data_IF_567848226060
#
_entry.id   IF_567848226060
#
_cell.length_a   1.000
_cell.length_b   1.000
_cell.length_c   1.000
_cell.angle_alpha   90.00
_cell.angle_beta   90.00
_cell.angle_gamma   90.00
#
_symmetry.space_group_name_H-M   'P 1'
#
loop_
_entity.id
_entity.type
_entity.pdbx_description
1 polymer ?
#
# COMPACT_ATOMS: atom_id res chain seq x y z
N UNK A 1 -21.67 -2.30 -15.49
CA UNK A 1 -20.38 -1.04 -15.24
C UNK A 1 -19.50 -1.45 -14.00
N UNK A 2 -18.33 -1.88 -14.22
CA UNK A 2 -17.79 -2.36 -13.08
C UNK A 2 -18.06 -1.67 -11.63
N UNK A 3 -18.37 -2.46 -10.80
CA UNK A 3 -17.90 -1.67 -9.33
C UNK A 3 -17.14 -1.83 -8.41
N UNK A 4 -16.56 -0.56 -8.18
CA UNK A 4 -15.34 -1.10 -7.21
C UNK A 4 -15.96 -0.61 -5.94
N UNK A 5 -14.95 -1.10 -4.89
CA UNK A 5 -15.64 -1.42 -3.60
C UNK A 5 -14.63 -1.33 -2.95
N UNK A 6 -14.35 -0.55 -1.74
CA UNK A 6 -13.39 -0.28 -0.71
C UNK A 6 -13.62 -0.96 0.32
N UNK A 7 -12.90 -1.08 1.13
CA UNK A 7 -12.91 -2.52 2.22
C UNK A 7 -11.71 -2.27 3.72
N UNK A 8 -11.75 -2.74 4.54
CA UNK A 8 -10.51 -2.88 5.46
C UNK A 8 -9.89 -4.40 4.41
N UNK A 9 -8.53 -3.73 4.74
CA UNK A 9 -8.05 -5.17 4.47
C UNK A 9 -7.69 -6.38 5.52
N UNK A 10 -7.49 -7.82 4.59
CA UNK A 10 -7.59 -8.93 5.85
C UNK A 10 -5.93 -9.39 5.49
N UNK A 11 -5.76 -10.12 6.21
CA UNK A 11 -4.31 -10.81 6.08
C UNK A 11 -4.12 -11.74 4.78
N UNK A 12 -4.97 -12.04 4.12
CA UNK A 12 -4.92 -12.58 3.04
C UNK A 12 -4.88 -11.62 1.28
N UNK A 13 -5.22 -10.09 1.67
CA UNK A 13 -4.74 -9.60 0.81
C UNK A 13 -3.06 -9.25 0.62
N UNK A 14 -2.47 -9.66 1.79
CA UNK A 14 -1.21 -8.84 1.47
C UNK A 14 -0.55 -9.28 0.49
N UNK A 15 -0.47 -10.27 0.29
CA UNK A 15 0.38 -10.83 -1.20
C UNK A 15 -0.34 -10.13 -2.77
N UNK A 16 -1.78 -9.95 -2.88
CA UNK A 16 -2.33 -8.75 -3.88
C UNK A 16 -1.55 -7.28 -3.38
N UNK A 17 -1.62 -6.98 -2.44
CA UNK A 17 -1.04 -5.46 -1.50
C UNK A 17 0.20 -5.64 -2.25
N UNK A 18 1.30 -6.30 -2.20
CA UNK A 18 2.57 -6.31 -1.66
C UNK A 18 2.51 -6.28 -3.72
N UNK A 19 2.36 -6.97 -4.44
CA UNK A 19 2.50 -6.98 -5.90
C UNK A 19 1.87 -5.75 -6.42
N UNK A 20 0.98 -5.24 -5.79
CA UNK A 20 0.53 -3.58 -6.48
C UNK A 20 1.63 -2.94 -5.79
N UNK A 21 1.98 -2.83 -5.52
CA UNK A 21 3.02 -1.96 -4.72
C UNK A 21 4.16 -1.64 -5.17
N UNK A 22 4.68 -3.09 -5.85
CA UNK A 22 5.82 -3.24 -6.10
C UNK A 22 6.04 -2.91 -7.49
N UNK A 23 5.12 -3.19 -8.47
CA UNK A 23 4.52 -3.02 -10.01
C UNK A 23 4.04 -1.89 -10.37
N UNK A 24 3.44 -1.13 -9.28
CA UNK A 24 2.76 0.47 -9.56
C UNK A 24 4.36 1.38 -9.16
N UNK A 25 5.17 0.87 -7.96
CA UNK A 25 6.31 1.62 -7.67
C UNK A 25 7.65 1.33 -9.07
N UNK A 26 7.48 0.37 -9.21
CA UNK A 26 8.46 0.17 -10.52
C UNK A 26 8.04 0.62 -11.69
N UNK A 27 6.84 1.14 -11.79
CA UNK A 27 6.01 1.70 -13.75
C UNK A 27 6.23 3.18 -12.83
N UNK A 28 5.76 3.66 -11.94
CA UNK A 28 5.88 5.65 -11.32
C UNK A 28 7.82 5.81 -11.62
N UNK A 29 8.76 4.84 -11.14
CA UNK A 29 9.60 5.48 -11.15
C UNK A 29 10.93 5.06 -12.78
N UNK A 30 10.49 4.33 -13.17
CA UNK A 30 11.08 4.01 -14.26
C UNK A 30 10.93 5.16 -15.28
N UNK A 31 12.54 4.76 -15.37
CA UNK A 31 13.03 6.22 -16.59
C UNK A 31 13.43 7.38 -15.69
N UNK A 32 12.63 7.77 -14.08
CA UNK A 32 12.89 9.05 -13.11
C UNK A 32 14.62 8.98 -12.59
N UNK A 33 14.47 7.77 -12.05
CA UNK A 33 15.64 7.01 -11.69
C UNK A 33 16.62 6.36 -12.11
N UNK A 34 17.41 7.12 -11.57
CA UNK A 34 19.04 5.52 -12.20
C UNK A 34 19.11 4.07 -12.11
N UNK A 35 19.67 3.68 -13.29
CA UNK A 35 19.07 1.98 -12.90
C UNK A 35 19.49 1.44 -11.52
N UNK A 36 20.69 2.26 -10.80
CA UNK A 36 21.66 1.56 -9.79
C UNK A 36 20.85 2.18 -8.39
N UNK A 37 19.41 2.91 -8.75
CA UNK A 37 18.87 3.82 -7.66
C UNK A 37 17.43 3.39 -7.79
N UNK A 38 16.94 2.65 -8.71
CA UNK A 38 15.58 2.06 -8.73
C UNK A 38 15.97 0.60 -8.41
N UNK A 39 15.59 0.42 -7.11
CA UNK A 39 15.57 -1.15 -6.68
C UNK A 39 14.10 -1.21 -5.99
N UNK A 40 13.00 -1.20 -6.53
CA UNK A 40 12.17 -1.54 -5.81
C UNK A 40 12.01 -3.06 -4.53
N UNK A 41 11.73 -2.68 -3.41
CA UNK A 41 12.15 -3.89 -2.59
C UNK A 41 10.95 -4.95 -3.38
N UNK A 42 11.23 -6.36 -2.72
CA UNK A 42 11.38 -7.81 -3.29
C UNK A 42 9.59 -7.66 -2.62
N UNK A 43 8.59 -8.29 -3.40
CA UNK A 43 7.32 -8.68 -3.01
C UNK A 43 7.15 -9.25 -2.24
N UNK A 44 8.25 -10.67 -1.54
CA UNK A 44 8.16 -10.88 -0.65
C UNK A 44 8.65 -10.32 1.26
N UNK A 45 9.35 -8.77 0.81
CA UNK A 45 9.67 -8.28 1.63
C UNK A 45 8.44 -7.23 1.80
N UNK A 46 7.78 -6.87 1.00
CA UNK A 46 6.68 -6.18 1.20
C UNK A 46 5.31 -6.62 1.38
N UNK A 47 5.21 -7.80 1.41
CA UNK A 47 4.25 -9.58 1.53
C UNK A 47 4.23 -9.68 3.36
N UNK A 48 5.54 -9.45 3.79
CA UNK A 48 6.04 -9.50 5.17
C UNK A 48 5.29 -7.89 5.91
N UNK A 49 5.96 -6.86 5.44
CA UNK A 49 5.82 -6.13 6.03
C UNK A 49 4.06 -5.28 6.22
N UNK A 50 3.54 -5.69 4.73
CA UNK A 50 1.72 -5.58 4.86
C UNK A 50 0.81 -6.71 5.39
N UNK A 51 1.31 -7.73 6.04
CA UNK A 51 0.61 -8.70 6.68
C UNK A 51 0.92 -7.98 8.05
N UNK A 52 2.00 -7.80 9.07
CA UNK A 52 2.23 -7.01 10.25
C UNK A 52 1.44 -5.85 10.16
N UNK A 53 1.20 -5.25 9.42
CA UNK A 53 0.98 -3.61 9.02
C UNK A 53 -1.06 -4.39 9.58
N UNK A 54 -1.54 -4.80 8.34
CA UNK A 54 -2.50 -5.58 8.63
C UNK A 54 -3.27 -6.00 9.94
N UNK A 55 -2.12 -7.03 10.72
CA UNK A 55 -2.54 -8.08 11.84
C UNK A 55 -2.44 -7.01 12.65
N UNK A 56 -1.51 -6.01 13.34
CA UNK A 56 -1.62 -4.89 13.86
C UNK A 56 -2.37 -3.65 14.34
N UNK A 57 -2.82 -3.45 12.93
CA UNK A 57 -3.36 -2.29 12.51
C UNK A 57 -2.53 -0.97 12.76
N UNK A 58 -1.56 -1.15 12.01
CA UNK A 58 -0.07 -0.22 11.86
C UNK A 58 0.46 -0.63 10.79
N UNK A 59 0.50 0.35 9.60
CA UNK A 59 -0.78 1.68 9.50
C UNK A 59 -2.53 0.64 9.37
N UNK A 60 -2.80 1.57 9.59
CA UNK A 60 -4.28 0.90 8.72
C UNK A 60 -4.65 1.04 7.47
N UNK A 61 -5.14 -0.10 6.49
CA UNK A 61 -5.30 -0.27 5.41
C UNK A 61 -6.67 -0.68 4.67
N UNK A 62 -7.04 0.00 3.63
CA UNK A 62 -7.65 -0.36 2.88
C UNK A 62 -7.85 -0.56 1.25
N UNK A 63 -8.19 -1.55 0.92
CA UNK A 63 -8.00 -2.04 -0.52
C UNK A 63 -9.45 -1.50 -1.37
N UNK A 64 -9.23 -1.68 -2.71
CA UNK A 64 -10.31 -1.02 -3.74
C UNK A 64 -10.03 -2.41 -4.44
N UNK A 65 -11.50 -3.29 -4.75
CA UNK A 65 -11.40 -4.31 -5.38
C UNK A 65 -12.45 -4.30 -6.99
N UNK A 66 -12.19 -4.36 -7.86
CA UNK A 66 -13.26 -4.88 -9.15
C UNK A 66 -13.74 -6.14 -9.36
N UNK A 67 -14.85 -6.23 -9.21
CA UNK A 67 -15.39 -7.61 -9.93
C UNK A 67 -14.37 -8.76 -9.04
N UNK A 68 -13.99 -8.60 -7.22
CA UNK A 68 -13.71 -9.27 -6.73
C UNK A 68 -12.01 -9.59 -6.94
N UNK A 69 -11.16 -8.60 -7.80
CA UNK A 69 -9.86 -8.27 -8.26
C UNK A 69 -9.39 -7.01 -7.22
N UNK A 70 -8.09 -7.30 -6.36
CA UNK A 70 -7.88 -5.66 -5.88
C UNK A 70 -6.81 -5.42 -6.54
N UNK A 71 -7.48 -4.16 -6.83
CA UNK A 71 -6.72 -3.12 -8.03
C UNK A 71 -6.06 -2.07 -7.49
N UNK A 72 -6.05 -1.85 -5.72
CA UNK A 72 -5.11 -0.60 -5.82
C UNK A 72 -5.83 -1.06 -3.38
N UNK A 73 -4.76 0.05 -2.91
CA UNK A 73 -5.07 0.02 -1.48
C UNK A 73 -4.50 0.82 -1.65
N UNK A 74 -4.84 1.87 -0.26
CA UNK A 74 -4.00 2.59 1.09
C UNK A 74 -3.76 2.62 2.37
N UNK A 75 -2.42 2.81 2.38
CA UNK A 75 -2.01 3.04 4.30
C UNK A 75 -2.22 4.23 4.17
N UNK A 76 -2.91 4.29 5.57
CA UNK A 76 -2.83 5.73 6.08
C UNK A 76 -2.61 5.70 7.76
N UNK A 77 -2.27 6.06 8.45
CA UNK A 77 -2.21 6.80 10.48
C UNK A 77 -2.23 7.58 10.66
N UNK A 78 -1.45 8.08 11.77
CA UNK A 78 -1.42 9.40 12.42
C UNK A 78 -0.36 9.79 11.52
N UNK A 79 -0.23 11.54 11.72
CA UNK A 79 0.64 11.86 10.83
C UNK A 79 2.05 11.63 11.32
N UNK A 80 3.37 11.36 10.92
CA UNK A 80 4.51 10.74 11.38
C UNK A 80 5.53 12.42 11.58
N UNK A 81 4.82 13.47 11.24
CA UNK A 81 5.31 14.98 11.11
C UNK A 81 5.38 15.25 13.02
N UNK A 82 6.61 15.55 13.52
CA UNK A 82 6.78 16.22 14.85
C UNK A 82 5.96 17.05 14.89
N UNK A 83 4.98 17.04 16.11
CA UNK A 83 4.58 18.75 16.41
C UNK A 83 3.01 18.46 15.84
N UNK A 84 2.68 17.18 15.29
CA UNK A 84 1.19 17.51 14.80
C UNK A 84 0.47 17.07 16.21
N UNK A 85 -1.45 17.41 15.58
CA UNK A 85 -1.95 16.79 16.75
C UNK A 85 -2.48 15.58 15.99
N UNK A 86 -2.94 14.91 17.48
CA UNK A 86 -3.69 13.72 17.36
C UNK A 86 -4.74 13.45 16.40
N UNK A 87 -5.47 14.71 15.93
CA UNK A 87 -6.53 14.44 15.35
C UNK A 87 -5.49 14.30 13.82
N UNK A 88 -4.25 15.23 13.56
CA UNK A 88 -4.12 14.76 11.97
C UNK A 88 -3.54 13.43 11.52
N UNK A 89 -4.09 12.43 10.77
CA UNK A 89 -3.62 11.84 9.74
C UNK A 89 -2.48 11.84 8.44
N UNK A 90 -2.25 10.92 8.43
CA UNK A 90 -1.39 10.92 6.93
C UNK A 90 -1.35 9.70 6.22
N UNK A 91 -1.97 10.01 4.82
CA UNK A 91 -1.36 9.27 3.86
C UNK A 91 -0.29 8.38 3.85
N UNK A 92 0.39 7.16 4.21
CA UNK A 92 1.86 6.54 4.34
C UNK A 92 1.93 5.64 3.05
N UNK A 93 0.81 5.05 2.19
CA UNK A 93 0.80 4.54 0.71
C UNK A 93 -0.36 4.59 0.02
N UNK A 94 -0.06 5.32 -0.93
CA UNK A 94 -1.26 5.01 -2.34
C UNK A 94 -1.05 4.54 -3.64
N UNK A 95 -1.34 3.35 -4.11
CA UNK A 95 -1.25 2.91 -5.10
C UNK A 95 -2.08 2.20 -5.99
N UNK A 96 -2.17 1.84 -7.29
CA UNK A 96 -3.42 1.44 -8.13
C UNK A 96 -2.69 1.08 -9.37
#
# INVERSE_FOLDING_TARGET
MPSYLVRPATIRDAKAIAQIHVTAAQAAYKGLLPDDQNHPPSVEKRQAYWREAIEYSEPQVQVVTKDDEIVGFVGFDRSRDKGTPSTMGEIWSLYV
#
